data_IF_054992400547
#
_entry.id   IF_054992400547
#
_cell.length_a   1.000
_cell.length_b   1.000
_cell.length_c   1.000
_cell.angle_alpha   90.00
_cell.angle_beta   90.00
_cell.angle_gamma   90.00
#
_symmetry.space_group_name_H-M   'P 1'
#
loop_
_entity.id
_entity.type
_entity.pdbx_description
1 polymer ?
#
# COMPACT_ATOMS: atom_id res chain seq x y z
N UNK A 1 6.50 -21.99 -3.76
CA UNK A 1 5.80 -20.56 -3.74
C UNK A 1 4.76 -20.78 -4.96
N UNK A 2 3.89 -20.52 -4.79
CA UNK A 2 2.46 -20.20 -6.22
C UNK A 2 2.65 -19.11 -6.55
N UNK A 3 2.73 -19.72 -8.38
CA UNK A 3 2.95 -18.33 -9.10
C UNK A 3 2.01 -16.82 -9.00
N UNK A 4 0.41 -17.77 -8.70
CA UNK A 4 -0.24 -16.74 -7.83
C UNK A 4 -0.11 -15.71 -6.80
N UNK A 5 0.42 -16.39 -5.44
CA UNK A 5 0.93 -15.50 -4.44
C UNK A 5 1.79 -14.49 -4.98
N UNK A 6 2.95 -14.97 -5.78
CA UNK A 6 4.08 -13.55 -6.55
C UNK A 6 3.43 -12.87 -7.25
N UNK A 7 2.62 -13.21 -7.87
CA UNK A 7 1.87 -12.04 -8.87
C UNK A 7 1.24 -10.77 -8.00
N UNK A 8 0.50 -11.95 -7.00
CA UNK A 8 -0.57 -10.87 -6.10
C UNK A 8 0.15 -10.21 -5.53
N UNK A 9 1.60 -10.53 -4.76
CA UNK A 9 2.41 -9.69 -3.89
C UNK A 9 3.25 -8.30 -4.69
N UNK A 10 3.59 -8.77 -5.96
CA UNK A 10 4.20 -7.70 -7.20
C UNK A 10 3.38 -6.50 -7.04
N UNK A 11 1.89 -6.68 -7.32
CA UNK A 11 0.60 -5.58 -7.54
C UNK A 11 1.09 -4.77 -6.12
N UNK A 12 0.75 -5.32 -4.84
CA UNK A 12 0.61 -4.86 -3.57
C UNK A 12 1.87 -3.94 -3.34
N UNK A 13 3.35 -4.47 -3.52
CA UNK A 13 4.48 -3.70 -4.00
C UNK A 13 4.44 -2.38 -5.01
N UNK A 14 3.98 -2.31 -6.27
CA UNK A 14 3.86 -1.39 -6.90
C UNK A 14 2.85 -0.38 -6.23
N UNK A 15 1.83 -0.81 -6.17
CA UNK A 15 0.96 0.30 -5.31
C UNK A 15 1.43 0.95 -4.40
N UNK A 16 1.64 0.30 -3.24
CA UNK A 16 2.81 0.95 -2.27
C UNK A 16 3.54 2.11 -2.41
N UNK A 17 5.22 1.40 -3.78
CA UNK A 17 5.19 2.61 -4.72
C UNK A 17 4.79 3.24 -4.68
N UNK A 18 3.97 3.62 -5.77
CA UNK A 18 2.92 4.55 -6.21
C UNK A 18 2.55 5.64 -4.59
N UNK A 19 1.81 4.75 -3.97
CA UNK A 19 1.21 5.97 -2.74
C UNK A 19 2.12 6.37 -1.79
N UNK A 20 3.55 5.72 -1.83
CA UNK A 20 5.16 6.48 -1.31
C UNK A 20 5.27 7.26 -2.17
N UNK A 21 5.22 7.36 -3.56
CA UNK A 21 5.88 8.14 -4.51
C UNK A 21 5.48 9.76 -3.98
N UNK A 22 3.69 9.28 -4.24
CA UNK A 22 3.12 10.46 -4.09
C UNK A 22 3.10 11.35 -2.61
N UNK A 23 3.46 11.00 -2.00
CA UNK A 23 3.56 11.68 -0.44
C UNK A 23 5.20 12.20 -0.19
N UNK A 24 6.30 11.44 -0.90
CA UNK A 24 7.30 11.66 -0.48
C UNK A 24 7.52 13.46 -0.95
N UNK A 25 7.81 14.14 0.00
CA UNK A 25 8.72 15.50 -0.35
C UNK A 25 10.11 15.67 -0.09
N UNK A 26 11.13 16.13 -0.87
CA UNK A 26 12.18 16.26 -0.51
C UNK A 26 12.82 16.88 0.60
N UNK A 27 13.66 16.19 1.41
CA UNK A 27 14.36 16.42 2.72
C UNK A 27 12.69 16.46 3.99
N UNK A 28 11.64 15.35 3.50
CA UNK A 28 10.87 15.18 4.75
C UNK A 28 10.85 13.82 5.09
N UNK A 29 10.79 13.84 6.22
CA UNK A 29 10.84 11.73 6.81
C UNK A 29 9.36 11.73 6.64
N UNK A 30 8.81 10.83 5.54
CA UNK A 30 7.59 9.98 5.45
C UNK A 30 7.07 9.45 6.49
N UNK A 31 6.36 9.97 7.78
CA UNK A 31 5.43 8.87 8.50
C UNK A 31 4.95 7.43 8.29
N UNK A 32 4.86 6.34 8.60
CA UNK A 32 4.17 5.08 7.66
C UNK A 32 2.61 5.08 8.40
N UNK A 33 2.59 6.18 8.96
CA UNK A 33 1.10 6.13 9.50
C UNK A 33 0.67 7.03 8.70
N UNK A 34 0.98 7.72 7.67
CA UNK A 34 0.78 8.62 6.77
C UNK A 34 0.52 7.97 5.37
N UNK A 35 0.92 7.34 5.52
CA UNK A 35 1.77 5.92 4.03
C UNK A 35 0.14 5.10 4.37
N UNK A 36 -0.66 4.72 6.09
CA UNK A 36 -0.94 3.71 6.01
C UNK A 36 -2.95 4.54 5.98
N UNK A 37 -2.74 5.96 6.24
CA UNK A 37 -3.87 6.60 6.05
C UNK A 37 -4.19 6.72 4.90
N UNK A 38 -3.25 7.02 3.88
CA UNK A 38 -3.13 7.54 2.15
C UNK A 38 -3.74 5.94 1.59
N UNK A 39 -3.25 4.91 1.65
CA UNK A 39 -3.62 3.46 1.34
C UNK A 39 -4.79 3.64 1.74
N UNK A 40 -5.49 3.72 3.21
CA UNK A 40 -6.93 3.49 3.11
C UNK A 40 -7.89 4.62 2.47
N UNK A 41 -7.67 5.84 2.22
CA UNK A 41 -8.41 6.83 1.32
C UNK A 41 -8.22 6.48 -0.13
N UNK A 42 -7.05 5.87 -0.79
CA UNK A 42 -7.03 5.09 -1.80
C UNK A 42 -7.88 4.11 -1.71
N UNK A 43 -7.89 2.77 -1.14
CA UNK A 43 -8.28 1.76 -1.57
C UNK A 43 -10.13 1.84 -0.87
N UNK A 44 -10.21 2.85 -0.22
CA UNK A 44 -12.21 3.40 -0.09
C UNK A 44 -12.33 4.35 -1.27
N UNK A 45 -11.38 4.70 -1.82
CA UNK A 45 -12.23 5.46 -3.11
C UNK A 45 -11.86 4.52 -4.54
N UNK A 46 -11.34 3.46 -4.33
CA UNK A 46 -11.25 2.65 -5.63
C UNK A 46 -12.42 1.82 -5.98
N UNK A 47 -12.62 1.74 -7.55
CA UNK A 47 -13.99 1.59 -8.17
C UNK A 47 -13.23 -0.02 -8.62
N UNK A 48 -12.19 -0.07 -8.41
CA UNK A 48 -11.90 -1.87 -8.57
C UNK A 48 -11.49 -2.43 -7.64
N UNK A 49 -12.16 -3.46 -7.26
CA UNK A 49 -11.97 -4.52 -6.28
C UNK A 49 -10.58 -5.18 -5.53
N UNK A 50 -10.32 -5.20 -6.87
CA UNK A 50 -8.52 -5.65 -6.86
C UNK A 50 -7.83 -4.59 -6.08
N UNK A 51 -8.10 -3.26 -6.84
CA UNK A 51 -7.69 -2.45 -5.96
C UNK A 51 -7.78 -1.72 -4.19
N UNK A 52 -8.69 -2.44 -3.81
CA UNK A 52 -9.11 -2.16 -2.80
C UNK A 52 -8.85 -3.28 -1.80
N UNK A 53 -8.65 -4.64 -2.12
CA UNK A 53 -8.00 -5.64 -1.70
C UNK A 53 -6.10 -5.49 -1.80
N UNK A 54 -5.55 -4.86 -2.51
CA UNK A 54 -4.15 -4.48 -2.70
C UNK A 54 -4.06 -3.14 -1.69
N UNK A 55 -4.83 -2.78 -1.49
CA UNK A 55 -4.63 -1.45 -0.28
C UNK A 55 -4.78 -2.03 1.14
N UNK A 56 -5.94 -3.17 1.04
CA UNK A 56 -5.73 -3.29 2.79
C UNK A 56 -5.14 -4.46 2.77
N UNK A 57 -4.47 -5.46 1.80
CA UNK A 57 -3.45 -6.17 1.99
C UNK A 57 -1.95 -5.45 2.72
N UNK A 58 -1.71 -4.25 1.53
CA UNK A 58 -0.57 -3.55 2.04
C UNK A 58 -0.62 -2.73 3.58
N UNK A 59 -2.07 -2.34 4.07
CA UNK A 59 -2.37 -1.78 5.47
C UNK A 59 -1.84 -2.93 6.14
N UNK A 60 -2.32 -4.18 6.09
CA UNK A 60 -1.88 -5.49 6.95
C UNK A 60 -0.38 -5.37 7.11
N UNK A 61 0.04 -5.08 6.04
CA UNK A 61 1.75 -5.62 5.87
C UNK A 61 2.27 -4.36 6.62
N UNK A 62 2.40 -3.47 6.28
CA UNK A 62 3.06 -2.05 7.43
C UNK A 62 2.44 -2.13 9.11
N UNK A 63 0.80 -2.28 9.14
CA UNK A 63 0.79 -2.52 10.58
C UNK A 63 1.72 -3.90 11.33
N UNK A 64 1.74 -4.70 10.48
CA UNK A 64 2.77 -5.98 10.78
C UNK A 64 4.05 -5.45 11.13
N UNK A 65 4.65 -4.32 10.68
CA UNK A 65 5.87 -3.84 11.44
C UNK A 65 5.86 -2.90 12.25
N UNK A 66 4.98 -2.07 12.60
CA UNK A 66 4.43 -1.51 13.86
C UNK A 66 4.30 -1.89 15.49
N UNK A 67 4.73 -3.40 14.91
CA UNK A 67 4.96 -4.30 16.02
C UNK A 67 6.22 -4.95 16.27
#
# INVERSE_FOLDING_TARGET
MNPNETADNEEVYALLGRVVAQLLQPGEALPLQEIIGALYRTGASAEDPATEAACERAIRLLANKLN
#
